data_IF_293674091422
#
_entry.id   IF_293674091422
#
_cell.length_a   1.000
_cell.length_b   1.000
_cell.length_c   1.000
_cell.angle_alpha   90.00
_cell.angle_beta   90.00
_cell.angle_gamma   90.00
#
_symmetry.space_group_name_H-M   'P 1'
#
loop_
_entity.id
_entity.type
_entity.pdbx_description
1 polymer ?
#
# COMPACT_ATOMS: atom_id res chain seq x y z
N UNK A 1 6.16 -15.43 0.68
CA UNK A 1 7.56 -14.61 0.87
C UNK A 1 7.71 -14.19 2.07
N UNK A 2 8.64 -13.48 2.43
CA UNK A 2 9.03 -12.75 4.10
C UNK A 2 7.91 -11.72 4.14
N UNK A 3 7.57 -11.66 5.30
CA UNK A 3 6.49 -10.25 5.46
C UNK A 3 6.91 -9.58 5.61
N UNK A 4 8.61 -8.18 5.63
CA UNK A 4 8.19 -7.38 4.91
C UNK A 4 8.13 -6.92 3.51
N UNK A 5 8.77 -7.84 2.92
CA UNK A 5 8.40 -7.49 1.54
C UNK A 5 6.82 -7.47 1.12
N UNK A 6 6.09 -8.22 1.74
CA UNK A 6 4.66 -8.39 1.66
C UNK A 6 4.00 -6.63 1.94
N UNK A 7 4.61 -5.92 3.11
CA UNK A 7 4.24 -4.69 3.45
C UNK A 7 5.14 -3.92 2.81
N UNK A 8 6.04 -3.86 2.11
CA UNK A 8 6.47 -2.78 1.35
C UNK A 8 5.49 -2.97 -0.20
N UNK A 9 5.33 -3.92 -0.45
CA UNK A 9 4.44 -4.25 -1.89
C UNK A 9 2.92 -3.75 -1.47
N UNK A 10 2.70 -3.88 -0.79
CA UNK A 10 1.11 -3.46 -0.23
C UNK A 10 1.21 -1.79 0.00
N UNK A 11 2.03 -1.26 0.63
CA UNK A 11 2.59 0.30 0.94
C UNK A 11 2.57 0.78 -0.89
N UNK A 12 3.59 0.14 -1.55
CA UNK A 12 3.77 0.90 -3.35
C UNK A 12 2.04 0.24 -3.64
N UNK A 13 1.21 -0.42 -3.51
CA UNK A 13 0.22 -1.04 -3.98
C UNK A 13 -0.76 0.41 -3.70
N UNK A 14 -0.84 0.75 -2.84
CA UNK A 14 -1.40 1.60 -1.94
C UNK A 14 -1.60 3.11 -2.61
N UNK A 15 0.07 3.45 -2.51
CA UNK A 15 0.61 4.98 -2.98
C UNK A 15 0.09 4.82 -4.78
N UNK A 16 0.26 3.41 -5.76
CA UNK A 16 -0.23 3.42 -6.93
C UNK A 16 -1.97 3.47 -6.92
N UNK A 17 -2.40 3.28 -6.39
CA UNK A 17 -4.43 3.60 -6.43
C UNK A 17 -4.13 4.60 -6.32
N UNK A 18 -4.07 5.49 -5.08
CA UNK A 18 -3.94 6.73 -4.69
C UNK A 18 -3.53 7.82 -6.09
N UNK A 19 -2.52 7.55 -6.28
CA UNK A 19 -2.17 8.27 -7.51
C UNK A 19 -2.60 7.89 -8.93
N UNK A 20 -3.99 6.84 -9.01
CA UNK A 20 -4.09 6.29 -9.80
C UNK A 20 -3.39 5.66 -10.98
N UNK A 21 -2.02 5.44 -10.64
CA UNK A 21 -1.13 4.98 -11.78
C UNK A 21 -1.10 3.21 -11.28
N UNK A 22 -2.03 2.52 -11.63
CA UNK A 22 -1.89 0.78 -11.07
C UNK A 22 -1.90 0.74 -13.07
N UNK A 23 -2.33 1.19 -14.06
CA UNK A 23 -2.69 0.34 -15.04
C UNK A 23 -3.48 -0.49 -14.76
N UNK A 24 -3.34 -1.86 -15.79
CA UNK A 24 -4.38 -3.09 -16.10
C UNK A 24 -3.12 -4.47 -15.06
N UNK A 25 -4.34 -5.44 -14.67
CA UNK A 25 -3.57 -6.18 -13.94
C UNK A 25 -1.83 -6.51 -14.02
N UNK A 26 -1.82 -6.42 -15.92
CA UNK A 26 -0.17 -7.09 -15.93
C UNK A 26 0.54 -5.72 -15.87
N UNK A 27 0.16 -4.63 -15.85
CA UNK A 27 1.04 -3.77 -15.57
C UNK A 27 1.34 -3.24 -14.38
N UNK A 28 0.43 -3.50 -13.12
CA UNK A 28 -0.07 -3.67 -12.07
C UNK A 28 1.34 -4.83 -11.47
N UNK A 29 1.40 -5.88 -12.08
CA UNK A 29 1.49 -6.54 -11.67
C UNK A 29 3.18 -6.30 -11.76
N UNK A 30 3.54 -6.01 -12.86
CA UNK A 30 4.95 -5.83 -13.57
C UNK A 30 5.67 -4.53 -12.37
N UNK A 31 4.78 -3.62 -12.28
CA UNK A 31 4.88 -2.29 -10.60
C UNK A 31 5.25 -2.90 -9.76
N UNK A 32 4.99 -4.28 -9.25
CA UNK A 32 5.20 -4.15 -7.95
C UNK A 32 6.28 -5.63 -8.15
N UNK A 33 6.60 -5.80 -9.22
CA UNK A 33 7.96 -7.19 -9.42
C UNK A 33 6.94 -8.34 -8.67
N UNK A 34 5.88 -9.03 -9.23
CA UNK A 34 4.86 -9.89 -8.73
C UNK A 34 4.20 -10.89 -10.12
N UNK A 35 3.57 -11.75 -10.05
CA UNK A 35 3.28 -12.53 -10.57
C UNK A 35 1.70 -11.77 -10.65
N UNK A 36 0.91 -11.79 -12.05
CA UNK A 36 -0.43 -11.17 -11.88
C UNK A 36 -1.70 -11.54 -10.82
N UNK A 37 -1.36 -13.50 -10.49
CA UNK A 37 -2.13 -13.55 -9.74
C UNK A 37 -1.92 -13.20 -8.41
N UNK A 38 -0.44 -13.05 -7.90
CA UNK A 38 -0.06 -11.82 -6.55
C UNK A 38 -0.46 -10.98 -6.93
N UNK A 39 -0.57 -9.93 -7.47
CA UNK A 39 -1.09 -8.59 -7.84
C UNK A 39 -2.83 -8.34 -7.50
N UNK A 40 -3.32 -9.74 -7.59
CA UNK A 40 -4.45 -9.66 -7.33
C UNK A 40 -4.95 -9.84 -5.90
N UNK A 41 -3.97 -11.12 -5.29
CA UNK A 41 -4.31 -11.20 -3.96
C UNK A 41 -3.85 -10.08 -3.30
N UNK A 42 -2.85 -9.18 -3.71
CA UNK A 42 -2.31 -7.36 -2.58
C UNK A 42 -3.77 -7.07 -2.53
N UNK A 43 -4.78 -6.50 -3.78
CA UNK A 43 -5.94 -6.03 -4.48
C UNK A 43 -6.55 -6.42 -3.13
N UNK A 44 -6.64 -7.63 -2.96
CA UNK A 44 -7.74 -8.68 -2.45
C UNK A 44 -7.45 -8.42 -0.73
N UNK A 45 -6.27 -8.27 -0.70
CA UNK A 45 -5.68 -8.20 0.82
C UNK A 45 -5.98 -6.63 1.34
N UNK A 46 -6.08 -5.91 0.59
CA UNK A 46 -6.27 -4.13 1.05
C UNK A 46 -8.11 -4.20 1.05
N UNK A 47 -8.64 -5.20 0.05
CA UNK A 47 -10.16 -5.03 0.49
C UNK A 47 -10.69 -6.11 1.74
N UNK A 48 -9.80 -6.44 1.93
CA UNK A 48 -9.97 -7.74 3.28
C UNK A 48 -9.91 -6.72 4.55
N UNK A 49 -8.85 -5.83 4.15
CA UNK A 49 -8.31 -4.69 5.81
C UNK A 49 -9.91 -3.30 5.21
N UNK A 50 -10.68 -3.56 4.34
CA UNK A 50 -12.12 -2.78 4.48
C UNK A 50 -11.71 -1.49 3.14
N UNK A 51 -10.86 -1.74 2.45
CA UNK A 51 -10.15 -0.66 1.44
C UNK A 51 -11.37 -1.01 0.45
N UNK A 52 -12.42 0.14 -0.22
CA UNK A 52 -12.87 0.36 -1.57
C UNK A 52 -12.31 0.08 -2.81
N UNK A 53 -11.84 -1.14 -4.09
CA UNK A 53 -11.08 -0.71 -4.67
C UNK A 53 -11.87 -1.10 -6.33
N UNK A 54 -11.64 -0.08 -7.08
CA UNK A 54 -12.18 -0.08 -8.41
C UNK A 54 -11.57 0.05 -9.25
N UNK A 55 -12.31 -0.44 -10.27
CA UNK A 55 -11.34 -0.49 -12.02
C UNK A 55 -12.10 0.39 -12.74
N UNK A 56 -11.27 1.52 -13.08
CA UNK A 56 -11.85 2.60 -14.13
C UNK A 56 -11.35 2.12 -15.32
N UNK A 57 -12.19 1.66 -15.79
CA UNK A 57 -12.07 1.37 -17.44
C UNK A 57 -11.21 2.49 -18.48
N UNK A 58 -11.94 3.98 -18.42
CA UNK A 58 -11.64 4.58 -19.25
C UNK A 58 -9.66 5.22 -18.60
N UNK A 59 -9.54 5.14 -17.34
CA UNK A 59 -8.33 5.50 -16.97
C UNK A 59 -7.18 4.43 -16.93
N UNK A 60 -7.37 3.33 -17.10
CA UNK A 60 -6.62 2.06 -16.93
C UNK A 60 -6.48 1.96 -15.80
N UNK A 61 -7.11 2.08 -14.57
CA UNK A 61 -6.54 1.88 -13.50
C UNK A 61 -7.13 1.68 -12.33
N UNK A 62 -6.58 1.37 -10.91
CA UNK A 62 -7.66 0.81 -10.15
C UNK A 62 -7.50 2.36 -9.09
N UNK A 63 -8.79 2.80 -8.40
CA UNK A 63 -8.59 3.94 -7.47
C UNK A 63 -9.70 3.66 -6.43
N UNK A 64 -9.37 4.03 -5.36
CA UNK A 64 -10.05 4.71 -4.06
C UNK A 64 -11.50 5.48 -4.36
N UNK A 65 -12.98 4.85 -4.17
CA UNK A 65 -13.87 5.92 -4.39
C UNK A 65 -13.78 7.25 -3.43
N UNK A 66 -13.63 6.15 -2.28
CA UNK A 66 -14.04 7.10 -0.66
C UNK A 66 -12.58 7.57 -0.59
N UNK A 67 -11.54 7.74 -1.30
CA UNK A 67 -10.18 8.54 -0.69
C UNK A 67 -9.54 7.58 0.43
N UNK A 68 -9.41 6.19 0.38
CA UNK A 68 -8.68 5.56 1.23
C UNK A 68 -7.73 5.37 1.30
N UNK A 69 -6.80 5.51 2.56
CA UNK A 69 -5.07 4.51 2.30
C UNK A 69 -5.26 3.98 3.29
N UNK A 70 -3.72 3.34 3.37
CA UNK A 70 -3.25 2.01 3.69
C UNK A 70 -2.57 2.66 5.00
N UNK A 71 -2.68 2.50 6.69
CA UNK A 71 -2.05 2.36 7.51
C UNK A 71 -1.54 1.22 8.12
N UNK A 72 0.32 1.24 8.35
CA UNK A 72 0.68 0.23 8.72
C UNK A 72 1.00 1.12 10.01
N UNK A 73 1.16 0.40 11.02
CA UNK A 73 2.05 0.45 12.46
C UNK A 73 2.78 -0.94 13.11
N UNK A 74 3.64 -0.28 13.14
CA UNK A 74 4.54 -1.74 13.10
C UNK A 74 5.56 -1.10 14.77
N UNK A 75 5.48 -2.37 15.98
CA UNK A 75 6.23 -2.36 16.99
C UNK A 75 6.96 -3.27 17.64
N UNK A 76 8.03 -2.74 17.59
CA UNK A 76 9.30 -4.38 18.12
C UNK A 76 9.43 -3.68 19.94
N UNK A 77 8.87 -4.66 20.45
CA UNK A 77 9.43 -4.35 21.84
C UNK A 77 10.85 -5.40 22.29
N UNK A 78 11.85 -4.25 22.90
CA UNK A 78 12.85 -5.10 23.24
C UNK A 78 12.82 -5.67 24.49
N UNK A 79 12.20 -7.23 24.97
CA UNK A 79 13.37 -7.51 25.86
C UNK A 79 14.66 -7.25 25.92
N UNK A 80 15.49 -6.42 26.24
CA UNK A 80 16.63 -6.18 26.31
C UNK A 80 17.65 -6.19 24.50
N UNK A 81 18.10 -5.10 23.99
CA UNK A 81 18.69 -5.44 22.78
C UNK A 81 20.39 -5.64 23.14
N UNK A 82 19.79 -6.57 22.62
CA UNK A 82 21.86 -7.03 22.02
C UNK A 82 22.36 -6.23 21.19
N UNK A 83 22.92 -5.60 20.80
CA UNK A 83 23.95 -4.71 19.78
C UNK A 83 24.06 -5.51 19.05
N UNK A 84 23.58 -5.90 17.89
CA UNK A 84 24.62 -6.49 16.81
C UNK A 84 23.75 -5.87 15.29
N UNK A 85 24.29 -5.30 14.66
CA UNK A 85 24.04 -4.50 13.21
C UNK A 85 23.26 -3.63 12.74
N UNK A 86 23.83 -2.43 12.79
CA UNK A 86 23.32 -0.97 11.81
C UNK A 86 22.86 -1.57 10.45
N UNK A 87 21.92 -1.86 10.64
CA UNK A 87 20.94 -1.78 8.98
C UNK A 87 20.18 -0.62 9.20
N UNK A 88 20.55 0.67 8.09
CA UNK A 88 19.31 1.22 8.66
C UNK A 88 18.86 1.65 7.10
N UNK A 89 17.59 0.94 7.52
CA UNK A 89 16.17 0.94 7.31
C UNK A 89 15.89 3.03 6.79
N UNK A 90 16.33 3.38 5.80
CA UNK A 90 15.59 4.81 6.20
C UNK A 90 14.21 4.97 6.39
N UNK A 91 13.82 5.01 7.33
CA UNK A 91 12.55 5.28 7.88
C UNK A 91 12.19 6.70 7.86
N UNK A 92 13.07 7.73 6.95
CA UNK A 92 12.33 9.29 6.69
C UNK A 92 11.04 9.49 5.66
N UNK A 93 10.71 8.12 5.61
CA UNK A 93 9.35 8.40 4.76
C UNK A 93 8.43 8.08 5.46
N UNK A 94 7.67 8.38 6.96
CA UNK A 94 6.93 8.30 7.62
C UNK A 94 6.07 10.01 8.42
N UNK A 95 6.06 10.55 7.45
CA UNK A 95 5.09 11.51 7.79
C UNK A 95 4.22 11.07 6.63
N UNK A 96 2.91 10.68 7.19
CA UNK A 96 1.40 10.88 7.00
C UNK A 96 0.53 10.75 8.01
N UNK A 97 0.26 11.76 9.40
CA UNK A 97 -1.15 11.13 9.89
C UNK A 97 -1.22 13.14 10.16
N UNK A 98 -1.99 13.63 9.83
CA UNK A 98 -4.01 13.36 10.08
C UNK A 98 -4.54 14.73 9.19
N UNK A 99 -5.70 14.24 9.14
CA UNK A 99 -6.93 14.94 8.41
C UNK A 99 -7.22 15.91 7.69
N UNK A 100 -7.83 15.77 6.53
CA UNK A 100 -8.64 16.93 6.21
C UNK A 100 -10.19 15.74 5.20
N UNK A 101 -10.58 15.57 6.75
CA UNK A 101 -12.26 14.91 6.04
C UNK A 101 -12.99 16.11 5.78
N UNK A 102 -12.92 16.69 4.95
CA UNK A 102 -13.49 18.06 4.30
C UNK A 102 -14.01 17.58 2.53
N UNK A 103 -14.94 16.44 2.65
CA UNK A 103 -15.78 16.18 1.13
C UNK A 103 -17.24 17.58 1.75
N UNK A 104 -16.81 18.57 1.28
CA UNK A 104 -17.88 20.06 0.84
C UNK A 104 -18.48 19.20 -0.39
N UNK A 105 -19.61 18.69 -0.20
CA UNK A 105 -20.72 19.09 -0.75
C UNK A 105 -20.74 20.10 -1.63
N UNK A 106 -20.52 20.33 -2.97
CA UNK A 106 -21.52 20.91 -3.88
C UNK A 106 -21.34 20.67 -5.40
#
# INVERSE_FOLDING_TARGET
MKFLDALQRLQRLDRLIRIKATGDIKSLANKLDVSERTAYNLLDNLRDMGAEIEYCHERHSYHYPNGTGLQIKIKLDNGEVIKGGVSSMNFNNLEFFFEDVGYLNL
#
